data_IF_759937100429
#
_entry.id   IF_759937100429
#
_cell.length_a   1.000
_cell.length_b   1.000
_cell.length_c   1.000
_cell.angle_alpha   90.00
_cell.angle_beta   90.00
_cell.angle_gamma   90.00
#
_symmetry.space_group_name_H-M   'P 1'
#
loop_
_entity.id
_entity.type
_entity.pdbx_description
1 polymer ?
#
# COMPACT_ATOMS: atom_id res chain seq x y z
N UNK A 1 6.61 -25.00 -20.63
CA UNK A 1 5.39 -24.27 -20.80
C UNK A 1 4.42 -23.95 -19.37
N UNK A 2 4.97 -23.59 -18.60
CA UNK A 2 4.23 -23.88 -17.30
C UNK A 2 4.55 -22.82 -16.32
N UNK A 3 4.57 -21.66 -16.13
CA UNK A 3 5.12 -20.45 -15.91
C UNK A 3 4.01 -19.15 -15.72
N UNK A 4 3.68 -18.97 -16.34
CA UNK A 4 2.61 -18.23 -16.84
C UNK A 4 1.46 -17.92 -16.03
N UNK A 5 0.77 -19.70 -15.51
CA UNK A 5 -0.75 -19.98 -14.95
C UNK A 5 -0.18 -19.52 -13.82
N UNK A 6 0.82 -19.50 -12.91
CA UNK A 6 0.95 -19.61 -11.45
C UNK A 6 0.78 -18.59 -10.76
N UNK A 7 0.83 -17.17 -11.41
CA UNK A 7 0.27 -15.65 -10.63
C UNK A 7 -1.15 -15.44 -10.85
N UNK A 8 -2.29 -15.72 -11.57
CA UNK A 8 -3.60 -15.59 -12.30
C UNK A 8 -4.31 -15.99 -10.96
N UNK A 9 -3.75 -17.13 -10.28
CA UNK A 9 -4.37 -17.26 -8.75
C UNK A 9 -4.58 -16.31 -7.99
N UNK A 10 -3.73 -15.34 -8.09
CA UNK A 10 -4.21 -13.84 -6.76
C UNK A 10 -4.96 -13.10 -7.70
N UNK A 11 -5.21 -13.04 -8.55
CA UNK A 11 -6.61 -12.31 -9.52
C UNK A 11 -8.13 -12.49 -9.18
N UNK A 12 -7.88 -14.05 -8.97
CA UNK A 12 -9.50 -14.32 -9.24
C UNK A 12 -10.08 -14.37 -7.16
N UNK A 13 -9.38 -13.85 -6.66
CA UNK A 13 -9.61 -13.78 -5.08
C UNK A 13 -10.57 -12.51 -5.01
N UNK A 14 -10.65 -11.65 -5.89
CA UNK A 14 -11.05 -9.90 -5.94
C UNK A 14 -12.34 -9.72 -6.16
N UNK A 15 -12.87 -10.33 -7.02
CA UNK A 15 -14.09 -10.52 -7.52
C UNK A 15 -15.24 -10.44 -6.78
N UNK A 16 -15.33 -11.59 -5.32
CA UNK A 16 -16.02 -11.70 -4.76
C UNK A 16 -16.80 -11.35 -3.67
N UNK A 17 -15.91 -9.93 -3.29
CA UNK A 17 -16.71 -9.04 -1.87
C UNK A 17 -17.08 -7.74 -2.77
N UNK A 18 -18.12 -7.66 -3.33
CA UNK A 18 -19.47 -6.56 -3.33
C UNK A 18 -20.60 -6.96 -2.71
N UNK A 19 -21.04 -6.72 -2.01
CA UNK A 19 -21.90 -7.21 -0.93
C UNK A 19 -22.65 -5.64 -0.38
N UNK A 20 -23.69 -5.55 -1.96
CA UNK A 20 -24.51 -4.47 -1.17
C UNK A 20 -25.25 -4.56 0.04
N UNK A 21 -25.10 -3.68 0.99
CA UNK A 21 -25.89 -3.94 2.16
C UNK A 21 -27.35 -2.60 1.91
N UNK A 22 -28.60 -3.69 1.91
CA UNK A 22 -29.88 -2.78 1.86
C UNK A 22 -30.20 -2.00 2.97
N UNK A 23 -30.92 -0.84 2.72
CA UNK A 23 -31.54 0.08 3.55
C UNK A 23 -32.63 -0.40 4.60
N UNK A 24 -32.57 -0.12 5.93
CA UNK A 24 -33.26 -0.80 6.76
C UNK A 24 -34.08 0.49 6.93
N UNK A 25 -35.93 0.52 6.86
CA UNK A 25 -36.54 1.42 7.15
C UNK A 25 -36.93 1.49 8.84
N UNK A 26 -37.51 3.47 8.31
CA UNK A 26 -38.32 3.52 9.57
C UNK A 26 -39.54 2.89 9.60
N UNK A 27 -40.02 2.61 11.54
CA UNK A 27 -41.14 2.44 11.92
C UNK A 27 -41.53 3.01 12.88
N UNK A 28 -42.64 2.91 12.93
CA UNK A 28 -43.35 4.09 14.31
C UNK A 28 -43.94 3.67 15.20
N UNK A 29 -43.94 4.57 16.44
CA UNK A 29 -45.01 4.27 17.49
C UNK A 29 -44.01 4.47 18.79
N UNK A 30 -44.51 4.94 20.01
CA UNK A 30 -45.86 5.44 20.55
C UNK A 30 -45.30 6.57 21.66
N UNK A 31 -46.55 7.65 21.80
CA UNK A 31 -47.15 8.64 23.02
C UNK A 31 -46.15 8.51 24.58
N UNK A 32 -45.68 9.08 25.14
CA UNK A 32 -46.82 10.13 25.95
C UNK A 32 -46.00 11.58 26.19
N UNK A 33 -47.16 12.32 26.35
CA UNK A 33 -47.15 13.87 26.66
C UNK A 33 -46.51 13.73 28.17
N UNK A 34 -46.06 14.80 28.74
CA UNK A 34 -46.11 15.78 30.08
C UNK A 34 -45.70 17.13 30.13
N UNK A 35 -46.09 17.74 30.03
CA UNK A 35 -46.18 18.83 30.00
C UNK A 35 -45.79 19.76 31.39
N UNK A 36 -44.55 20.15 31.44
CA UNK A 36 -44.65 21.25 32.69
C UNK A 36 -43.60 22.57 32.14
N UNK A 37 -44.28 23.77 32.00
CA UNK A 37 -43.91 25.11 31.77
C UNK A 37 -42.66 25.91 32.85
N UNK A 38 -41.95 26.35 32.70
CA UNK A 38 -41.40 27.51 32.57
C UNK A 38 -40.72 28.97 31.75
N UNK A 39 -41.28 29.98 32.14
CA UNK A 39 -40.91 30.64 30.87
C UNK A 39 -39.71 31.55 31.55
N UNK A 40 -39.14 32.62 30.59
CA UNK A 40 -38.13 33.28 30.48
C UNK A 40 -37.54 34.15 31.91
N UNK A 41 -36.25 34.57 32.28
CA UNK A 41 -35.67 35.83 32.73
C UNK A 41 -34.47 35.69 32.49
N UNK A 42 -33.86 36.36 31.55
CA UNK A 42 -32.17 36.17 31.24
C UNK A 42 -30.87 37.45 31.69
N UNK A 43 -30.11 36.18 32.72
CA UNK A 43 -28.91 36.84 32.59
C UNK A 43 -28.08 38.37 33.03
N UNK A 44 -27.43 38.42 33.25
CA UNK A 44 -25.71 38.41 33.25
C UNK A 44 -24.95 38.11 34.32
N UNK A 45 -23.67 37.31 34.56
CA UNK A 45 -22.52 37.17 34.62
C UNK A 45 -21.62 38.33 35.63
N UNK A 46 -20.75 37.57 36.14
CA UNK A 46 -19.51 37.62 36.96
C UNK A 46 -18.90 36.59 38.08
N UNK A 47 -18.09 36.13 37.82
CA UNK A 47 -16.97 35.62 38.42
C UNK A 47 -16.95 35.12 39.34
N UNK A 48 -15.94 34.24 39.76
CA UNK A 48 -14.90 33.48 40.86
C UNK A 48 -15.05 32.85 42.05
N UNK A 49 -14.94 31.51 41.59
CA UNK A 49 -14.53 30.60 42.75
C UNK A 49 -13.90 29.27 41.68
N UNK A 50 -12.96 29.27 41.41
CA UNK A 50 -11.94 27.83 41.57
C UNK A 50 -12.72 26.55 41.46
N UNK A 51 -12.57 25.77 40.34
CA UNK A 51 -13.03 24.30 40.02
C UNK A 51 -11.57 23.79 39.16
N UNK A 52 -11.40 22.75 39.71
CA UNK A 52 -10.15 22.07 38.54
C UNK A 52 -10.78 21.67 37.08
N UNK A 53 -10.04 21.91 36.32
CA UNK A 53 -10.18 21.19 35.31
C UNK A 53 -10.25 20.05 35.61
N UNK A 54 -11.18 18.92 34.46
CA UNK A 54 -10.81 17.62 34.47
C UNK A 54 -9.44 16.90 33.89
N UNK A 55 -8.98 16.42 33.90
CA UNK A 55 -7.78 15.48 33.41
C UNK A 55 -8.53 14.92 32.32
N UNK A 56 -7.56 15.16 30.91
CA UNK A 56 -7.97 14.49 29.90
C UNK A 56 -7.91 13.13 29.85
N UNK A 57 -9.13 12.33 29.33
CA UNK A 57 -9.51 11.24 29.59
C UNK A 57 -8.56 10.12 28.53
N UNK A 58 -7.38 10.05 29.34
CA UNK A 58 -6.72 9.09 28.28
C UNK A 58 -7.27 7.64 28.45
N UNK A 59 -7.90 7.10 27.08
CA UNK A 59 -8.54 6.13 26.39
C UNK A 59 -7.17 5.39 26.97
N UNK A 60 -7.57 3.81 27.42
CA UNK A 60 -6.63 2.65 26.99
C UNK A 60 -5.62 2.88 25.72
N UNK A 61 -4.41 3.22 25.53
CA UNK A 61 -4.09 2.78 24.25
C UNK A 61 -4.61 1.54 23.75
N UNK A 62 -4.71 0.90 22.58
CA UNK A 62 -4.42 -0.73 22.43
C UNK A 62 -2.73 -0.84 22.27
N UNK A 63 -2.80 -1.18 22.99
CA UNK A 63 -1.32 -2.19 23.49
C UNK A 63 -0.83 -3.75 22.59
N UNK A 64 -1.77 -3.45 21.66
CA UNK A 64 -1.57 -4.61 20.72
C UNK A 64 -0.32 -4.98 19.95
N UNK A 65 0.72 -4.16 19.83
CA UNK A 65 1.97 -3.66 18.66
C UNK A 65 3.15 -4.63 19.26
N UNK A 66 3.16 -5.38 20.32
CA UNK A 66 4.32 -6.37 20.76
C UNK A 66 3.78 -7.73 19.60
N UNK A 67 2.39 -8.13 19.95
CA UNK A 67 2.00 -9.03 19.18
C UNK A 67 2.48 -9.95 17.60
N UNK A 68 1.92 -8.30 16.83
CA UNK A 68 2.21 -8.48 15.46
C UNK A 68 3.50 -8.26 15.10
N UNK A 69 4.04 -6.84 15.86
CA UNK A 69 5.85 -7.11 15.82
C UNK A 69 6.85 -8.41 15.54
N UNK A 70 6.29 -8.95 16.87
CA UNK A 70 6.83 -10.73 17.08
C UNK A 70 6.62 -11.26 15.87
N UNK A 71 5.35 -11.46 15.45
CA UNK A 71 5.02 -12.13 14.33
C UNK A 71 5.85 -11.51 12.78
N UNK A 72 5.88 -10.68 12.62
CA UNK A 72 6.61 -9.87 11.60
C UNK A 72 8.18 -9.96 11.76
N UNK A 73 8.74 -10.00 13.00
CA UNK A 73 10.22 -10.10 12.59
C UNK A 73 10.52 -11.85 12.50
N UNK A 74 8.99 -12.52 12.58
CA UNK A 74 9.65 -14.19 12.53
C UNK A 74 9.26 -14.66 11.27
N UNK A 75 8.24 -13.87 10.15
CA UNK A 75 8.18 -13.64 8.92
C UNK A 75 9.77 -13.34 8.64
N UNK A 76 10.28 -12.57 8.62
CA UNK A 76 11.60 -11.85 7.96
C UNK A 76 12.44 -13.02 8.46
N UNK A 77 12.53 -13.43 9.39
CA UNK A 77 13.62 -14.58 9.90
C UNK A 77 13.46 -16.12 9.02
N UNK A 78 11.83 -16.77 8.82
CA UNK A 78 11.62 -17.62 8.12
C UNK A 78 11.86 -17.16 6.64
N UNK A 79 11.58 -16.09 5.94
CA UNK A 79 12.09 -15.75 4.74
C UNK A 79 13.95 -15.94 4.57
N UNK A 80 14.23 -15.40 5.39
CA UNK A 80 16.08 -15.13 5.58
C UNK A 80 16.53 -17.04 5.29
N UNK A 81 16.01 -17.74 5.39
CA UNK A 81 16.43 -19.43 5.40
C UNK A 81 15.51 -19.85 4.19
N UNK A 82 14.86 -19.68 3.29
CA UNK A 82 13.92 -20.11 2.26
C UNK A 82 14.62 -20.04 1.01
N UNK A 83 15.08 -21.22 0.29
CA UNK A 83 14.85 -20.89 -1.26
C UNK A 83 14.05 -20.46 -1.99
N UNK A 84 14.68 -19.50 -3.11
CA UNK A 84 13.22 -18.54 -3.97
C UNK A 84 12.43 -19.58 -4.53
N UNK A 85 12.46 -20.79 -4.62
CA UNK A 85 11.52 -21.57 -5.14
C UNK A 85 10.35 -21.53 -3.73
N UNK A 86 11.07 -21.73 -2.69
CA UNK A 86 10.21 -22.04 -1.37
C UNK A 86 9.82 -20.63 -0.95
N UNK A 87 10.08 -19.83 -1.17
CA UNK A 87 9.48 -18.18 -1.20
C UNK A 87 7.92 -18.32 -1.76
N UNK A 88 8.22 -18.71 -3.18
CA UNK A 88 7.65 -18.22 -4.53
C UNK A 88 6.38 -19.34 -3.87
N UNK A 89 6.23 -20.74 -3.44
CA UNK A 89 5.51 -21.23 -2.85
C UNK A 89 4.68 -20.92 -1.44
N UNK A 90 5.38 -19.99 -0.46
CA UNK A 90 4.75 -20.11 0.49
C UNK A 90 4.36 -18.18 0.07
N UNK A 91 4.40 -17.95 -0.51
CA UNK A 91 3.77 -16.10 -1.09
C UNK A 91 2.24 -16.63 -2.08
N UNK A 92 2.17 -17.43 -2.58
CA UNK A 92 1.36 -18.10 -3.23
C UNK A 92 0.48 -19.40 -2.38
N UNK A 93 1.03 -19.47 -1.24
CA UNK A 93 -0.40 -20.63 -0.10
C UNK A 93 -0.19 -19.24 1.02
N UNK A 94 0.20 -18.14 1.16
CA UNK A 94 -0.38 -17.01 2.21
C UNK A 94 -0.35 -15.91 1.36
N UNK A 95 -1.44 -15.33 0.55
CA UNK A 95 -1.25 -13.91 -0.09
C UNK A 95 -1.58 -12.62 0.55
N UNK A 96 -1.75 -12.88 1.66
CA UNK A 96 -1.93 -11.70 3.56
C UNK A 96 -1.04 -11.70 3.37
N UNK A 97 0.11 -12.68 3.83
CA UNK A 97 1.38 -12.65 4.95
C UNK A 97 2.12 -11.35 4.10
N UNK A 98 2.25 -10.73 3.44
CA UNK A 98 3.14 -10.03 2.78
C UNK A 98 2.85 -8.49 3.04
N UNK A 99 1.31 -8.03 2.61
CA UNK A 99 0.35 -7.31 3.06
C UNK A 99 0.18 -6.79 4.68
N UNK A 100 0.41 -7.65 5.32
CA UNK A 100 0.05 -7.85 6.55
C UNK A 100 1.52 -7.70 7.57
N UNK A 101 2.07 -7.59 6.75
CA UNK A 101 4.10 -7.65 7.45
C UNK A 101 3.97 -6.07 7.15
N UNK A 102 3.70 -5.74 5.88
CA UNK A 102 4.22 -3.84 5.34
C UNK A 102 3.11 -3.53 5.88
N UNK A 103 1.55 -3.84 6.26
CA UNK A 103 0.57 -2.86 7.14
C UNK A 103 0.53 -2.67 8.97
N UNK A 104 1.51 -3.32 9.33
CA UNK A 104 2.55 -3.38 10.73
C UNK A 104 3.67 -3.73 10.87
N UNK A 105 4.79 -3.18 9.97
CA UNK A 105 6.30 -3.81 9.40
C UNK A 105 7.07 -3.38 11.19
N UNK A 106 7.72 -4.17 11.50
CA UNK A 106 9.10 -4.28 12.20
C UNK A 106 9.90 -3.03 12.46
N UNK A 107 10.16 -2.23 13.45
CA UNK A 107 10.80 -1.69 13.61
C UNK A 107 12.06 -1.36 12.03
N UNK A 108 12.48 0.11 12.06
CA UNK A 108 13.31 -0.30 11.16
C UNK A 108 14.97 -0.51 11.08
N UNK A 109 15.31 -0.29 12.21
CA UNK A 109 16.21 -0.92 13.27
C UNK A 109 16.43 -2.56 13.29
N UNK A 110 15.33 -3.36 13.59
CA UNK A 110 15.57 -4.68 13.65
C UNK A 110 15.48 -4.72 12.02
N UNK A 111 14.74 -4.36 11.25
CA UNK A 111 14.91 -4.67 9.40
C UNK A 111 16.11 -4.62 9.04
N UNK A 112 16.62 -3.35 9.34
CA UNK A 112 17.98 -2.86 9.35
C UNK A 112 19.15 -4.09 9.28
N UNK A 113 19.11 -4.62 10.96
CA UNK A 113 20.02 -5.64 11.58
C UNK A 113 19.66 -6.76 10.97
N UNK A 114 18.34 -7.28 10.46
CA UNK A 114 18.25 -8.79 9.85
C UNK A 114 18.87 -8.45 8.32
N UNK A 115 18.38 -7.24 7.98
CA UNK A 115 18.88 -7.07 6.29
C UNK A 115 20.69 -7.25 5.96
N UNK A 116 21.21 -6.71 7.42
CA UNK A 116 22.42 -6.60 7.24
C UNK A 116 23.35 -8.40 8.11
N UNK A 117 22.17 -8.56 8.66
CA UNK A 117 23.05 -10.33 8.84
C UNK A 117 22.68 -11.30 7.22
N UNK A 118 21.93 -11.09 6.62
CA UNK A 118 21.79 -11.74 5.40
C UNK A 118 23.38 -11.60 4.56
N UNK A 119 23.25 -12.97 4.56
CA UNK A 119 24.83 -12.94 2.99
C UNK A 119 23.86 -12.16 1.32
N UNK A 120 24.56 -11.99 0.49
CA UNK A 120 24.80 -11.46 -0.20
C UNK A 120 24.04 -12.41 -1.44
N UNK A 121 23.76 -14.31 -0.82
CA UNK A 121 23.24 -14.92 -1.91
C UNK A 121 21.16 -14.90 -1.44
N UNK A 122 21.05 -14.50 -0.12
CA UNK A 122 19.59 -14.32 0.31
C UNK A 122 19.39 -13.26 0.35
N UNK A 123 20.19 -12.44 -0.07
CA UNK A 123 19.64 -10.91 -0.38
C UNK A 123 18.78 -10.61 -1.41
N UNK A 124 20.15 -11.39 -2.17
CA UNK A 124 19.56 -11.68 -3.82
C UNK A 124 17.80 -11.92 -4.15
N UNK A 125 17.90 -12.98 -3.69
CA UNK A 125 17.23 -14.32 -3.46
C UNK A 125 15.77 -12.93 -3.06
N UNK A 126 16.29 -12.51 -2.16
CA UNK A 126 14.41 -11.66 -1.60
C UNK A 126 14.02 -10.95 -2.43
N UNK A 127 15.27 -10.07 -2.89
CA UNK A 127 14.81 -8.89 -3.92
C UNK A 127 14.16 -10.14 -5.50
N UNK A 128 14.81 -10.93 -6.08
CA UNK A 128 14.05 -11.47 -6.85
C UNK A 128 12.63 -11.80 -6.48
N UNK A 129 12.05 -12.85 -5.32
CA UNK A 129 11.02 -13.29 -5.23
C UNK A 129 10.10 -12.62 -4.63
N UNK A 130 10.66 -11.52 -3.57
CA UNK A 130 9.50 -10.87 -2.77
C UNK A 130 10.38 -9.16 -3.26
N UNK A 131 9.86 -8.99 -4.18
CA UNK A 131 10.51 -6.88 -4.41
C UNK A 131 9.27 -6.27 -3.65
N UNK A 132 8.45 -6.81 -3.59
CA UNK A 132 7.12 -5.96 -2.71
C UNK A 132 7.65 -5.38 -1.31
N UNK A 133 7.80 -6.70 -0.63
CA UNK A 133 8.41 -6.88 0.91
C UNK A 133 10.03 -5.79 0.89
N UNK A 134 10.84 -6.04 0.04
CA UNK A 134 12.07 -5.71 -0.08
C UNK A 134 12.04 -4.29 -0.45
N UNK A 135 11.09 -3.62 -1.33
CA UNK A 135 11.16 -2.51 -1.83
C UNK A 135 10.46 -1.37 -0.95
N UNK A 136 9.54 -2.29 -0.10
CA UNK A 136 8.33 -0.92 1.19
C UNK A 136 9.03 -1.21 2.41
N UNK A 137 10.22 -1.97 2.71
CA UNK A 137 10.58 -2.06 3.87
C UNK A 137 11.25 -1.28 4.33
N UNK A 138 11.15 -0.12 5.41
CA UNK A 138 11.93 1.08 6.03
C UNK A 138 13.08 0.02 6.76
N UNK A 139 14.53 0.62 6.60
CA UNK A 139 15.64 0.37 7.62
C UNK A 139 16.24 -0.86 6.36
N UNK A 140 15.94 -0.99 5.11
CA UNK A 140 16.76 -1.99 3.94
C UNK A 140 17.18 -0.74 3.06
N UNK A 141 18.01 -0.79 2.55
CA UNK A 141 18.99 0.16 2.12
C UNK A 141 18.30 0.76 0.86
N UNK A 142 18.07 2.14 0.76
CA UNK A 142 17.43 3.14 -0.39
C UNK A 142 17.60 2.35 -1.81
N UNK A 143 18.69 2.36 -2.35
CA UNK A 143 19.55 2.09 -3.62
C UNK A 143 18.70 0.26 -3.92
N UNK A 144 19.05 -0.21 -2.97
CA UNK A 144 18.18 -2.05 -2.47
C UNK A 144 16.86 -1.98 -3.09
N UNK A 145 15.72 -1.19 -1.99
CA UNK A 145 14.71 -0.58 -2.66
C UNK A 145 13.98 0.08 -4.02
N UNK A 146 14.92 1.02 -4.76
CA UNK A 146 14.74 1.36 -5.98
C UNK A 146 14.85 0.05 -6.79
N UNK A 147 15.81 -0.61 -6.81
CA UNK A 147 15.85 -1.51 -7.87
C UNK A 147 15.22 -2.67 -7.59
N UNK A 148 14.38 -2.99 -6.13
CA UNK A 148 13.40 -3.95 -5.88
C UNK A 148 11.88 -3.23 -6.51
N UNK A 149 11.98 -2.22 -5.87
CA UNK A 149 10.70 -1.32 -6.78
C UNK A 149 10.41 -1.53 -8.50
N UNK A 150 11.12 -1.16 -9.15
CA UNK A 150 11.31 -0.96 -10.32
C UNK A 150 11.29 -2.52 -11.06
N UNK A 151 11.82 -3.55 -10.90
CA UNK A 151 12.25 -4.80 -10.76
C UNK A 151 10.90 -5.24 -10.51
N UNK A 152 9.60 -5.04 -9.58
CA UNK A 152 8.70 -5.11 -9.67
C UNK A 152 7.09 -4.35 -10.31
N UNK A 153 7.76 -2.97 -10.79
CA UNK A 153 6.93 -1.96 -11.90
C UNK A 153 7.03 -3.06 -12.84
N UNK A 154 8.22 -2.93 -13.47
CA UNK A 154 8.50 -4.20 -14.72
C UNK A 154 7.49 -5.50 -14.92
N UNK A 155 7.86 -6.18 -13.85
CA UNK A 155 7.09 -7.51 -14.21
C UNK A 155 5.67 -7.45 -14.04
N UNK A 156 4.64 -6.16 -13.59
CA UNK A 156 3.81 -6.57 -12.62
C UNK A 156 3.20 -5.33 -14.35
N UNK A 157 4.06 -4.81 -15.37
CA UNK A 157 3.19 -3.99 -16.28
C UNK A 157 3.50 -5.28 -17.36
N UNK A 158 4.05 -5.80 -17.40
CA UNK A 158 4.67 -6.78 -18.53
C UNK A 158 3.33 -7.86 -18.20
N UNK A 159 3.05 -8.78 -17.05
CA UNK A 159 1.96 -9.44 -16.63
C UNK A 159 0.68 -9.23 -16.97
N UNK A 160 0.47 -7.63 -16.87
CA UNK A 160 -0.99 -7.10 -17.36
C UNK A 160 -1.10 -6.76 -18.42
N UNK A 161 -0.31 -6.52 -19.75
CA UNK A 161 0.15 -6.72 -20.93
C UNK A 161 -0.68 -8.18 -21.56
N UNK A 162 0.48 -8.95 -20.92
CA UNK A 162 -0.31 -10.41 -20.80
C UNK A 162 -1.23 -10.81 -20.67
N UNK A 163 -2.25 -10.39 -19.31
CA UNK A 163 -3.13 -10.63 -19.28
C UNK A 163 -4.59 -10.32 -19.89
N UNK A 164 -4.23 -8.87 -20.83
CA UNK A 164 -4.90 -8.24 -21.69
C UNK A 164 -5.62 -8.77 -23.04
N UNK A 165 -3.97 -9.91 -23.16
CA UNK A 165 -3.69 -10.55 -24.79
C UNK A 165 -4.23 -11.92 -24.22
N UNK A 166 -5.15 -12.14 -23.05
CA UNK A 166 -5.68 -13.71 -23.16
C UNK A 166 -6.63 -13.28 -23.09
N UNK A 167 -7.65 -15.01 -23.10
CA UNK A 167 -9.04 -14.75 -23.69
C UNK A 167 -9.89 -14.93 -22.14
N UNK A 168 -9.68 -13.76 -21.56
CA UNK A 168 -10.00 -14.03 -19.99
C UNK A 168 -11.29 -12.68 -20.07
N UNK A 169 -12.62 -13.00 -19.40
CA UNK A 169 -13.60 -11.76 -19.07
C UNK A 169 -13.38 -10.31 -19.32
N UNK A 170 -14.07 -9.86 -19.51
CA UNK A 170 -14.10 -8.24 -20.47
C UNK A 170 -13.96 -7.69 -19.04
N UNK A 171 -14.48 -7.36 -17.73
CA UNK A 171 -14.26 -7.53 -16.50
C UNK A 171 -12.87 -6.53 -16.15
N UNK A 172 -11.94 -8.07 -16.19
CA UNK A 172 -11.02 -8.46 -15.84
C UNK A 172 -10.17 -7.69 -16.98
N UNK A 173 -10.39 -7.48 -17.61
CA UNK A 173 -9.29 -7.31 -18.75
C UNK A 173 -8.92 -5.19 -18.97
N UNK A 174 -10.76 -4.70 -18.16
CA UNK A 174 -10.90 -3.38 -18.24
C UNK A 174 -9.98 -3.21 -16.53
N UNK A 175 -10.20 -4.14 -15.79
CA UNK A 175 -9.83 -3.55 -14.67
C UNK A 175 -8.17 -3.29 -14.92
N UNK A 176 -7.43 -4.45 -15.57
CA UNK A 176 -6.03 -5.01 -15.93
C UNK A 176 -5.31 -3.44 -16.82
N UNK A 177 -6.27 -3.36 -18.33
CA UNK A 177 -5.64 -1.74 -18.55
C UNK A 177 -6.01 -0.38 -17.88
N UNK A 178 -6.88 -0.16 -17.03
CA UNK A 178 -6.76 1.02 -15.79
C UNK A 178 -5.48 0.54 -14.74
N UNK A 179 -5.20 0.13 -14.42
CA UNK A 179 -3.72 -0.51 -13.85
C UNK A 179 -2.95 -0.39 -14.55
N UNK A 180 -2.48 -1.18 -15.59
CA UNK A 180 -1.40 -1.09 -16.66
C UNK A 180 -1.08 0.58 -17.06
N UNK A 181 -2.04 1.04 -17.14
CA UNK A 181 -2.07 2.88 -17.09
C UNK A 181 -1.68 3.86 -16.17
N UNK A 182 -2.17 3.25 -15.34
CA UNK A 182 -1.51 3.40 -13.80
C UNK A 182 -0.03 3.52 -13.28
N UNK A 183 0.09 1.99 -13.58
CA UNK A 183 1.62 1.81 -14.05
C UNK A 183 2.24 2.26 -14.97
N UNK A 184 2.19 2.88 -15.89
CA UNK A 184 3.16 3.13 -17.09
C UNK A 184 3.17 4.99 -16.71
N UNK A 185 2.20 5.30 -16.29
CA UNK A 185 2.58 6.83 -15.71
C UNK A 185 3.72 6.80 -14.76
N UNK A 186 3.89 5.64 -13.64
CA UNK A 186 4.62 5.85 -12.31
C UNK A 186 6.03 5.56 -13.35
N UNK A 187 5.96 4.54 -14.23
CA UNK A 187 6.84 4.29 -15.42
C UNK A 187 7.48 6.00 -15.87
N UNK A 188 6.64 6.55 -16.79
CA UNK A 188 6.93 7.73 -17.51
C UNK A 188 7.72 8.43 -16.59
N UNK A 189 6.61 9.06 -15.05
CA UNK A 189 7.38 9.84 -14.14
C UNK A 189 8.65 9.51 -13.44
N UNK A 190 9.18 8.17 -13.65
CA UNK A 190 10.90 8.34 -13.48
C UNK A 190 11.84 8.29 -14.37
N UNK A 191 11.30 8.22 -15.55
CA UNK A 191 11.88 8.17 -16.65
C UNK A 191 11.83 9.87 -17.15
N UNK A 192 11.37 10.72 -16.23
CA UNK A 192 11.73 12.20 -16.15
C UNK A 192 10.59 12.40 -17.53
N UNK A 193 9.32 11.66 -18.21
CA UNK A 193 8.57 12.29 -19.02
C UNK A 193 7.52 13.07 -18.84
N UNK A 194 7.73 14.24 -18.27
CA UNK A 194 6.52 15.31 -18.73
C UNK A 194 5.92 15.47 -19.33
N UNK A 195 5.02 15.21 -19.74
CA UNK A 195 3.84 15.65 -21.14
C UNK A 195 3.89 17.24 -20.69
N UNK A 196 4.75 17.82 -20.90
CA UNK A 196 4.73 19.69 -20.85
C UNK A 196 4.11 19.78 -22.35
N UNK A 197 3.00 20.77 -22.15
CA UNK A 197 2.68 21.61 -22.98
C UNK A 197 2.23 20.99 -24.20
N UNK A 198 0.97 20.31 -24.26
CA UNK A 198 -0.08 19.78 -25.42
C UNK A 198 -1.23 21.71 -25.30
N UNK A 199 -0.69 22.54 -24.69
CA UNK A 199 -1.39 23.91 -24.58
C UNK A 199 -1.17 24.87 -25.36
N UNK A 200 -0.87 24.75 -26.51
CA UNK A 200 -0.51 25.71 -27.46
C UNK A 200 0.04 25.25 -28.57
N UNK A 201 -0.75 25.47 -30.15
CA UNK A 201 -0.69 25.00 -31.26
C UNK A 201 0.83 24.91 -31.68
N UNK A 202 1.63 23.78 -31.73
CA UNK A 202 2.35 22.77 -33.14
C UNK A 202 2.78 21.70 -32.44
N UNK A 203 2.54 20.78 -33.49
CA UNK A 203 3.29 19.21 -32.96
C UNK A 203 4.69 19.24 -33.24
N UNK A 204 5.06 19.14 -31.71
CA UNK A 204 6.73 18.47 -31.24
C UNK A 204 6.43 18.06 -30.02
N UNK A 205 6.17 16.68 -29.47
CA UNK A 205 6.57 16.36 -28.55
C UNK A 205 8.12 16.41 -27.90
N UNK A 206 8.82 17.61 -28.01
CA UNK A 206 9.74 17.32 -27.13
C UNK A 206 10.24 16.74 -25.69
N UNK A 207 10.43 15.94 -25.81
CA UNK A 207 10.56 14.56 -24.66
C UNK A 207 11.90 15.36 -24.03
N UNK A 208 11.57 16.44 -23.41
CA UNK A 208 12.93 17.50 -22.82
C UNK A 208 13.08 16.30 -21.35
N UNK A 209 14.11 15.49 -21.50
CA UNK A 209 14.37 14.50 -20.25
C UNK A 209 15.34 14.97 -19.63
N UNK A 210 14.95 15.43 -18.77
CA UNK A 210 15.60 15.68 -17.55
C UNK A 210 16.39 14.76 -16.89
N UNK A 211 17.82 14.87 -16.60
CA UNK A 211 18.79 14.21 -15.90
C UNK A 211 18.81 14.36 -14.74
N UNK A 212 17.42 14.52 -13.92
CA UNK A 212 17.42 14.32 -12.86
C UNK A 212 17.60 12.85 -11.92
N UNK A 213 18.37 12.36 -11.73
CA UNK A 213 17.78 10.96 -10.95
C UNK A 213 16.70 10.82 -9.68
N UNK A 214 15.75 10.21 -10.48
CA UNK A 214 14.89 9.40 -9.69
C UNK A 214 15.14 7.95 -9.29
N UNK A 215 14.60 8.30 -7.83
CA UNK A 215 14.68 6.93 -7.37
C UNK A 215 13.28 6.26 -6.50
N UNK A 216 13.06 5.35 -6.45
CA UNK A 216 11.44 4.73 -6.10
C UNK A 216 11.53 3.93 -5.16
N UNK A 217 11.27 4.70 -4.05
CA UNK A 217 11.43 4.39 -2.28
C UNK A 217 9.88 3.03 -2.30
N UNK A 218 8.90 3.46 -2.58
CA UNK A 218 7.68 3.16 -2.13
C UNK A 218 6.94 2.62 -3.50
N UNK A 219 6.69 1.57 -3.90
CA UNK A 219 5.29 1.34 -4.68
C UNK A 219 4.10 0.52 -4.36
N UNK A 220 3.47 0.52 -3.74
CA UNK A 220 2.11 -0.60 -4.08
C UNK A 220 1.49 -0.30 -5.48
N UNK A 221 1.48 -1.94 -6.19
CA UNK A 221 0.98 -1.53 -7.71
C UNK A 221 -0.71 -2.11 -7.33
N UNK A 222 -0.96 -2.45 -5.90
CA UNK A 222 -2.32 -2.46 -5.73
C UNK A 222 -2.91 -1.45 -5.59
N UNK A 223 -4.53 -1.44 -5.69
CA UNK A 223 -5.67 -0.51 -5.55
C UNK A 223 -5.58 0.83 -6.38
N UNK A 224 -5.16 2.06 -5.35
CA UNK A 224 -4.97 3.24 -6.40
C UNK A 224 -3.65 3.43 -6.71
N UNK A 225 -2.86 3.13 -6.69
CA UNK A 225 -1.50 2.79 -7.10
C UNK A 225 -0.42 3.60 -7.07
N UNK A 226 0.19 3.64 -5.80
CA UNK A 226 1.02 4.62 -4.71
C UNK A 226 2.31 3.95 -4.96
N UNK A 227 2.95 5.57 -5.35
CA UNK A 227 4.79 5.53 -5.50
C UNK A 227 5.16 7.07 -4.91
N UNK A 228 6.14 6.72 -4.14
CA UNK A 228 6.78 7.82 -3.58
C UNK A 228 8.57 7.77 -4.56
N UNK A 229 8.40 9.15 -4.90
CA UNK A 229 9.58 8.98 -6.04
C UNK A 229 10.37 10.39 -5.43
N UNK A 230 11.89 10.08 -5.08
CA UNK A 230 12.89 11.02 -4.60
C UNK A 230 13.67 11.67 -5.81
N UNK A 231 13.73 12.79 -5.66
CA UNK A 231 14.31 13.56 -6.78
C UNK A 231 15.84 13.67 -6.03
N UNK A 232 16.92 13.36 -7.14
CA UNK A 232 18.14 13.40 -6.52
C UNK A 232 19.21 12.04 -6.45
N UNK A 233 19.91 12.16 -5.69
CA UNK A 233 20.89 10.87 -5.43
C UNK A 233 20.83 10.04 -3.85
N UNK A 234 20.80 8.91 -4.06
CA UNK A 234 20.33 8.47 -2.65
C UNK A 234 21.40 7.97 -2.37
N UNK A 235 22.01 8.51 -1.06
CA UNK A 235 23.29 8.59 -0.28
C UNK A 235 23.01 7.33 0.26
#
# INVERSE_FOLDING_TARGET
MDEISRFSAVLSALARDSGVLPAERVSTGHTDLFSFRVDASAIPVRSALLMAQPAPVVGPEPVTRGGEQIRGVKLLQEFALLSGPDISRFVSANPTAISSLLAAPPPPEDVTLWWSSLDTASRSTLREFTPQLVGNLEGIPGRVRDVANRGQLTSTIRDLELLIMSDTGRSVIENAKQQLKMLRSISDALDGVTATGAAAGSASVVTTSDHTRRSLLTLDVTGQGRAAIVLGDLA
#
